data_IF_778840122078
#
_entry.id   IF_778840122078
#
_cell.length_a   1.000
_cell.length_b   1.000
_cell.length_c   1.000
_cell.angle_alpha   90.00
_cell.angle_beta   90.00
_cell.angle_gamma   90.00
#
_symmetry.space_group_name_H-M   'P 1'
#
loop_
_entity.id
_entity.type
_entity.pdbx_description
1 polymer ?
#
# COMPACT_ATOMS: atom_id res chain seq x y z
N UNK A 1 -3.71 -10.63 -4.58
CA UNK A 1 -3.99 -10.60 -2.87
C UNK A 1 -4.24 -12.06 -2.54
N UNK A 2 -3.57 -12.42 -0.83
CA UNK A 2 -3.53 -13.36 -0.52
C UNK A 2 -3.30 -13.08 1.02
N UNK A 3 -3.62 -13.91 1.59
CA UNK A 3 -4.32 -14.33 3.46
C UNK A 3 -5.72 -13.34 3.58
N UNK A 4 -5.30 -12.67 5.13
CA UNK A 4 -6.70 -11.70 4.83
C UNK A 4 -7.42 -10.62 4.44
N UNK A 5 -6.08 -9.99 3.13
CA UNK A 5 -6.73 -8.84 2.26
C UNK A 5 -7.67 -8.88 1.59
N UNK A 6 -8.50 -8.08 1.40
CA UNK A 6 -9.55 -8.32 0.31
C UNK A 6 -9.67 -7.11 -0.71
N UNK A 7 -10.67 -7.42 -1.15
CA UNK A 7 -11.38 -5.79 -1.80
C UNK A 7 -12.83 -5.39 -1.53
N UNK A 8 -12.87 -4.67 -0.43
CA UNK A 8 -13.77 -3.84 0.00
C UNK A 8 -14.65 -3.20 -0.23
N UNK A 9 -16.23 -2.55 0.16
CA UNK A 9 -16.61 -1.46 -0.37
C UNK A 9 -15.73 -0.25 0.90
N UNK A 10 -15.50 0.99 0.26
CA UNK A 10 -15.05 1.81 0.92
C UNK A 10 -16.23 2.45 1.93
N UNK A 11 -17.10 2.59 1.62
CA UNK A 11 -18.26 2.77 2.73
C UNK A 11 -19.06 4.28 2.63
N UNK A 12 -18.02 5.14 2.08
CA UNK A 12 -18.70 6.80 2.12
C UNK A 12 -19.36 6.89 0.61
N UNK A 13 -18.21 6.69 -0.30
CA UNK A 13 -19.01 6.68 -1.63
C UNK A 13 -19.45 5.68 -2.33
N UNK A 14 -20.21 5.25 -2.74
CA UNK A 14 -20.63 4.15 -3.31
C UNK A 14 -20.10 3.93 -5.02
N UNK A 15 -19.61 2.83 -5.07
CA UNK A 15 -18.91 2.25 -6.16
C UNK A 15 -17.77 2.12 -5.64
N UNK A 16 -16.87 2.28 -5.08
CA UNK A 16 -15.01 2.35 -5.06
C UNK A 16 -15.00 1.07 -3.85
N UNK A 17 -13.89 0.23 -4.44
CA UNK A 17 -13.44 -0.85 -3.38
C UNK A 17 -11.61 -0.45 -3.37
N UNK A 18 -11.75 -0.97 -2.20
CA UNK A 18 -10.17 -0.63 -1.55
C UNK A 18 -9.83 -2.08 -0.66
N UNK A 19 -8.56 -2.18 -0.69
CA UNK A 19 -7.89 -3.03 0.33
C UNK A 19 -7.69 -3.13 1.43
N UNK A 20 -8.41 -3.98 2.11
CA UNK A 20 -8.33 -4.34 3.69
C UNK A 20 -8.37 -5.43 3.90
N UNK A 21 -8.06 -5.97 5.46
CA UNK A 21 -8.25 -7.04 6.37
C UNK A 21 -9.83 -6.90 6.96
N UNK A 22 -10.39 -7.14 6.28
CA UNK A 22 -12.34 -6.96 7.02
C UNK A 22 -12.15 -7.71 8.20
N UNK A 23 -11.65 -8.89 8.42
CA UNK A 23 -11.48 -9.89 9.39
C UNK A 23 -10.70 -9.56 10.26
N UNK A 24 -9.67 -8.42 10.18
CA UNK A 24 -8.36 -8.51 10.72
C UNK A 24 -7.11 -9.96 11.09
N UNK A 25 -7.37 -10.58 9.95
CA UNK A 25 -6.31 -11.60 9.64
C UNK A 25 -5.12 -11.09 8.95
N UNK A 26 -3.55 -11.29 8.93
CA UNK A 26 -2.83 -11.05 8.24
C UNK A 26 -2.88 -11.08 7.02
N UNK A 27 -1.84 -10.19 5.65
CA UNK A 27 -2.51 -10.64 4.44
C UNK A 27 -1.30 -9.76 3.60
N UNK A 28 -1.45 -9.97 1.99
CA UNK A 28 -0.65 -8.89 1.36
C UNK A 28 -1.14 -8.80 -0.05
N UNK A 29 -1.34 -7.57 -0.37
CA UNK A 29 -1.35 -7.57 -1.74
C UNK A 29 -0.06 -7.55 -3.25
N UNK A 30 0.06 -7.71 -3.86
CA UNK A 30 1.16 -7.73 -4.79
C UNK A 30 0.53 -6.85 -5.83
N UNK A 31 1.48 -5.53 -5.90
CA UNK A 31 1.39 -4.87 -7.45
C UNK A 31 2.15 -4.71 -8.62
N UNK A 32 1.87 -5.39 -9.66
CA UNK A 32 2.69 -5.28 -10.66
C UNK A 32 2.49 -3.66 -11.25
N UNK A 33 4.36 -3.14 -11.74
CA UNK A 33 4.11 -1.68 -12.09
C UNK A 33 5.10 -1.83 -13.10
N UNK A 34 4.96 -1.06 -14.58
CA UNK A 34 6.00 -0.91 -15.24
C UNK A 34 6.27 0.85 -15.61
N UNK A 35 7.93 0.62 -15.49
CA UNK A 35 8.39 1.74 -15.66
C UNK A 35 9.03 1.86 -16.58
N UNK A 36 9.24 3.03 -17.49
CA UNK A 36 9.04 4.00 -18.57
C UNK A 36 10.93 4.18 -18.74
N UNK A 37 11.88 4.10 -17.57
CA UNK A 37 12.66 4.59 -17.55
C UNK A 37 13.60 4.19 -16.24
N UNK A 38 14.93 4.50 -16.32
CA UNK A 38 15.93 3.90 -15.02
C UNK A 38 16.02 5.09 -14.79
N UNK A 39 15.77 5.42 -13.27
CA UNK A 39 15.83 6.42 -12.33
C UNK A 39 15.49 6.13 -10.87
N UNK A 40 15.73 7.07 -9.95
CA UNK A 40 15.01 7.09 -8.49
C UNK A 40 13.90 7.64 -8.50
N UNK A 41 13.40 6.64 -7.76
CA UNK A 41 11.88 6.02 -7.75
C UNK A 41 11.39 6.43 -6.21
N UNK A 42 10.61 7.07 -5.69
CA UNK A 42 10.09 7.15 -4.56
C UNK A 42 8.50 6.65 -4.31
N UNK A 43 8.45 5.38 -3.16
CA UNK A 43 7.62 4.84 -3.09
C UNK A 43 6.39 5.67 -1.78
N UNK A 44 5.30 5.64 -2.74
CA UNK A 44 4.05 6.39 -2.27
C UNK A 44 2.90 5.74 -2.18
N UNK A 45 2.22 5.26 -0.94
CA UNK A 45 0.91 4.86 -0.51
C UNK A 45 -0.18 5.46 -0.44
N UNK A 46 -1.35 5.59 -1.20
CA UNK A 46 -2.33 6.13 -0.43
C UNK A 46 -3.11 5.43 0.14
N UNK A 47 -3.08 5.96 1.56
CA UNK A 47 -3.94 4.68 3.17
C UNK A 47 -4.23 5.70 3.55
N UNK A 48 -5.20 5.40 4.49
CA UNK A 48 -5.83 5.85 5.68
C UNK A 48 -6.08 4.54 6.90
N UNK A 49 -6.52 4.92 7.84
CA UNK A 49 -6.94 3.93 9.23
C UNK A 49 -8.71 4.10 8.74
N UNK A 50 -9.36 3.36 10.21
CA UNK A 50 -10.57 3.06 10.59
C UNK A 50 -10.44 4.78 11.70
N UNK A 51 -11.74 4.63 12.00
CA UNK A 51 -11.72 6.18 12.75
C UNK A 51 -10.81 6.28 13.59
N UNK A 52 -10.74 5.09 14.52
CA UNK A 52 -9.25 5.12 15.53
C UNK A 52 -7.84 4.73 15.39
N UNK A 53 -7.77 3.91 14.05
CA UNK A 53 -6.87 3.10 13.47
C UNK A 53 -5.52 3.76 13.13
N UNK A 54 -4.71 3.54 13.69
CA UNK A 54 -3.39 3.60 13.89
C UNK A 54 -2.39 2.77 13.37
N UNK A 55 -1.69 2.86 12.75
CA UNK A 55 -0.79 1.65 12.35
C UNK A 55 0.11 1.35 11.27
N UNK A 56 1.03 0.49 10.47
CA UNK A 56 1.93 0.46 9.55
C UNK A 56 1.32 -0.62 8.42
N UNK A 57 1.60 -0.42 7.34
CA UNK A 57 1.88 -1.43 5.97
C UNK A 57 3.22 -1.61 5.61
N UNK A 58 3.50 -2.30 6.15
CA UNK A 58 5.03 -2.99 5.69
C UNK A 58 4.95 -3.14 4.00
N UNK A 59 5.95 -2.79 3.78
CA UNK A 59 6.19 -2.88 2.21
C UNK A 59 7.38 -3.18 1.90
N UNK A 60 7.38 -4.28 0.68
CA UNK A 60 9.15 -4.45 0.01
C UNK A 60 8.94 -3.84 -1.67
N UNK A 61 9.89 -3.96 -2.26
CA UNK A 61 9.96 -4.01 -3.62
C UNK A 61 10.64 -4.36 -4.11
N UNK A 62 10.55 -5.56 -5.16
CA UNK A 62 10.93 -6.52 -6.36
C UNK A 62 11.67 -7.78 -5.05
N UNK A 63 10.84 -7.73 -3.69
CA UNK A 63 11.27 -8.79 -2.98
C UNK A 63 11.67 -8.65 -1.42
N UNK A 64 12.52 -6.99 -1.72
CA UNK A 64 13.58 -6.48 -1.02
C UNK A 64 12.30 -5.62 0.13
N UNK A 65 12.80 -5.53 1.29
CA UNK A 65 12.02 -4.44 2.07
C UNK A 65 12.74 -3.02 2.15
N UNK A 66 11.54 -1.91 1.63
CA UNK A 66 11.73 -0.78 1.28
C UNK A 66 11.00 -0.07 2.66
N UNK A 67 10.06 -0.49 3.17
CA UNK A 67 9.73 0.35 4.06
C UNK A 67 8.17 0.46 4.49
N UNK A 68 8.05 1.17 5.57
CA UNK A 68 6.46 1.21 6.46
C UNK A 68 5.89 2.22 6.08
N UNK A 69 4.98 2.66 5.27
CA UNK A 69 4.12 3.69 5.88
C UNK A 69 3.32 3.65 6.73
N UNK A 70 3.26 4.67 7.90
CA UNK A 70 2.84 5.22 9.24
C UNK A 70 1.64 6.03 8.85
N UNK A 71 0.25 5.15 8.99
CA UNK A 71 -1.59 5.63 8.34
C UNK A 71 -1.19 5.86 10.07
N UNK A 72 -2.44 7.07 9.88
CA UNK A 72 -2.76 8.00 10.66
C UNK A 72 -4.05 8.63 10.67
N UNK A 73 -5.14 8.56 11.36
CA UNK A 73 -6.37 8.58 11.73
C UNK A 73 -7.18 8.64 10.35
N UNK A 74 -8.37 8.77 9.85
CA UNK A 74 -8.96 8.31 9.14
C UNK A 74 -9.12 8.53 7.54
N UNK A 75 -8.87 10.16 7.66
CA UNK A 75 -8.18 10.70 6.43
C UNK A 75 -7.64 10.14 5.06
N UNK A 76 -7.83 10.08 4.05
CA UNK A 76 -6.64 9.66 3.00
C UNK A 76 -5.53 10.51 2.61
N UNK A 77 -4.12 9.92 3.01
CA UNK A 77 -3.43 10.85 2.73
C UNK A 77 -2.30 9.92 1.78
N UNK A 78 -1.26 10.25 1.42
CA UNK A 78 -0.09 9.85 0.90
C UNK A 78 1.09 9.91 1.52
N UNK A 79 1.64 8.63 1.74
CA UNK A 79 2.85 8.74 2.97
C UNK A 79 3.96 8.24 1.68
N UNK A 80 5.21 8.80 1.92
CA UNK A 80 6.22 8.24 1.61
C UNK A 80 6.57 6.82 2.39
N UNK A 81 7.14 6.12 1.88
CA UNK A 81 7.97 4.90 2.41
C UNK A 81 9.37 4.40 2.32
N UNK A 82 10.08 5.03 1.19
CA UNK A 82 11.34 5.05 0.94
C UNK A 82 11.23 4.96 -0.82
N UNK A 83 12.58 4.83 -1.15
CA UNK A 83 13.34 5.27 -2.61
C UNK A 83 14.30 4.22 -2.54
N UNK A 84 14.31 3.93 -3.94
CA UNK A 84 15.20 2.92 -4.52
C UNK A 84 15.75 3.49 -5.97
N UNK A 85 16.95 3.21 -6.75
CA UNK A 85 17.00 3.46 -8.02
C UNK A 85 16.60 1.77 -8.43
N UNK A 86 15.51 2.14 -9.72
CA UNK A 86 15.41 1.18 -10.59
C UNK A 86 15.45 1.27 -11.89
N UNK A 87 15.39 0.01 -12.19
CA UNK A 87 15.65 -0.23 -14.11
C UNK A 87 14.14 0.27 -14.67
N UNK A 88 14.44 0.51 -15.58
CA UNK A 88 12.87 0.40 -16.84
C UNK A 88 12.60 -0.84 -16.83
N UNK A 89 10.96 -1.26 -16.87
CA UNK A 89 10.65 -2.00 -17.15
C UNK A 89 9.53 -2.62 -15.56
N UNK A 90 9.61 -4.15 -15.71
CA UNK A 90 8.58 -4.41 -14.66
C UNK A 90 8.76 -4.52 -13.37
N UNK A 91 8.43 -4.12 -12.17
CA UNK A 91 8.57 -3.80 -10.79
C UNK A 91 7.42 -4.34 -9.98
N UNK A 92 7.64 -5.02 -8.83
CA UNK A 92 6.64 -5.88 -8.32
C UNK A 92 6.36 -4.44 -6.83
N UNK A 93 5.56 -4.06 -6.06
CA UNK A 93 5.48 -3.94 -5.01
C UNK A 93 4.30 -4.64 -4.55
N UNK A 94 4.88 -4.86 -3.15
CA UNK A 94 3.96 -6.09 -1.97
C UNK A 94 3.98 -4.73 -0.77
N UNK A 95 2.34 -5.07 -0.41
CA UNK A 95 1.97 -4.48 0.77
C UNK A 95 1.36 -5.29 2.21
N UNK A 96 2.23 -5.37 2.83
CA UNK A 96 1.61 -6.26 4.08
C UNK A 96 0.87 -5.96 4.72
N UNK A 97 0.07 -6.48 5.43
CA UNK A 97 -1.05 -6.28 6.42
C UNK A 97 -1.07 -7.09 7.57
N UNK A 98 -0.66 -6.17 9.01
CA UNK A 98 -0.98 -7.04 10.39
C UNK A 98 -1.82 -7.58 10.61
N UNK A 99 -1.90 -8.69 11.63
CA UNK A 99 -3.14 -8.90 11.85
C UNK A 99 -3.48 -7.79 12.85
N UNK A 100 -5.48 -7.81 12.68
CA UNK A 100 -5.49 -6.31 13.56
C UNK A 100 -5.63 -5.15 12.85
N UNK A 101 -5.19 -5.35 11.64
CA UNK A 101 -4.80 -4.09 10.77
C UNK A 101 -6.10 -3.32 10.57
N UNK A 102 -6.36 -2.17 11.03
CA UNK A 102 -7.70 -1.37 10.91
C UNK A 102 -7.43 -0.30 9.74
N UNK A 103 -6.67 -0.62 8.96
CA UNK A 103 -5.92 -0.10 7.47
C UNK A 103 -6.76 -0.03 6.10
N UNK A 104 -7.06 0.59 5.43
CA UNK A 104 -7.11 0.71 4.13
C UNK A 104 -6.16 1.33 2.89
N UNK A 105 -5.71 0.65 1.97
CA UNK A 105 -5.39 1.01 0.84
C UNK A 105 -5.69 1.43 -0.35
N UNK A 106 -5.85 2.33 -0.81
CA UNK A 106 -6.05 3.05 -1.93
C UNK A 106 -5.22 2.77 -3.40
N UNK A 107 -4.01 3.16 -2.82
CA UNK A 107 -2.73 3.05 -4.29
C UNK A 107 -1.53 3.21 -4.11
N UNK A 108 -0.28 2.58 -4.82
CA UNK A 108 0.51 2.38 -4.69
C UNK A 108 0.86 2.97 -5.98
N UNK A 109 2.14 3.83 -5.93
CA UNK A 109 2.57 4.90 -6.44
C UNK A 109 4.38 4.98 -6.81
N UNK A 110 4.53 4.02 -7.54
CA UNK A 110 6.35 4.93 -7.64
C UNK A 110 6.42 5.68 -8.56
N UNK A 111 6.85 7.12 -7.99
CA UNK A 111 7.09 8.30 -8.59
C UNK A 111 8.62 8.93 -8.56
N UNK A 112 9.32 9.04 -9.96
CA UNK A 112 10.10 9.85 -9.92
C UNK A 112 10.45 11.53 -10.29
N UNK A 113 10.71 12.56 -9.83
CA UNK A 113 10.90 13.99 -10.06
C UNK A 113 11.66 14.14 -11.40
#
# INVERSE_FOLDING_TARGET
ATGGVALVPEGIMDGWNVLATPDGATGSATFTLDLPFEDDYTLLLRAKGTADGTGQLATSLDGEPIGNASVAGDGWSWTDVGAAHLQAGQHTVTVSFAAGAELMLHSVLLTNE
#
